data_IF_536813541272
#
_entry.id   IF_536813541272
#
_cell.length_a   1.000
_cell.length_b   1.000
_cell.length_c   1.000
_cell.angle_alpha   90.00
_cell.angle_beta   90.00
_cell.angle_gamma   90.00
#
_symmetry.space_group_name_H-M   'P 1'
#
loop_
_entity.id
_entity.type
_entity.pdbx_description
1 polymer ?
#
# COMPACT_ATOMS: atom_id res chain seq x y z
N UNK A 1 -46.49 41.19 -27.47
CA UNK A 1 -45.33 42.55 -26.73
C UNK A 1 -43.76 41.87 -27.24
N UNK A 2 -43.20 42.17 -28.18
CA UNK A 2 -41.97 41.73 -29.45
C UNK A 2 -40.77 42.66 -28.61
N UNK A 3 -39.75 41.20 -28.26
CA UNK A 3 -37.98 41.88 -27.93
C UNK A 3 -37.54 40.82 -28.88
N UNK A 4 -36.97 40.45 -29.69
CA UNK A 4 -35.48 41.18 -30.22
C UNK A 4 -34.50 41.06 -28.94
N UNK A 5 -33.60 39.42 -29.36
CA UNK A 5 -32.35 39.76 -30.05
C UNK A 5 -31.32 40.94 -29.66
N UNK A 6 -30.12 39.81 -28.92
CA UNK A 6 -28.62 40.15 -29.16
C UNK A 6 -27.93 39.10 -29.13
N UNK A 7 -27.06 39.04 -30.22
CA UNK A 7 -26.36 37.65 -30.58
C UNK A 7 -24.91 38.81 -30.24
N UNK A 8 -24.06 38.41 -29.37
CA UNK A 8 -22.56 38.83 -29.59
C UNK A 8 -22.01 37.39 -29.83
N UNK A 9 -21.07 37.56 -30.84
CA UNK A 9 -20.16 36.90 -31.08
C UNK A 9 -19.05 37.43 -30.51
N UNK A 10 -17.80 36.93 -29.58
CA UNK A 10 -16.67 37.47 -29.21
C UNK A 10 -15.43 36.80 -29.93
N UNK A 11 -15.25 37.30 -31.26
CA UNK A 11 -13.53 36.59 -31.60
C UNK A 11 -12.63 36.44 -30.63
N UNK A 12 -12.31 35.91 -30.38
CA UNK A 12 -11.10 35.93 -29.58
C UNK A 12 -9.79 35.50 -30.25
N UNK A 13 -9.15 36.39 -30.72
CA UNK A 13 -8.09 36.87 -31.76
C UNK A 13 -6.46 35.26 -31.39
N UNK A 14 -6.15 34.59 -31.62
CA UNK A 14 -5.16 33.83 -31.95
C UNK A 14 -4.08 34.73 -31.73
N UNK A 15 -3.69 35.25 -30.34
CA UNK A 15 -2.22 35.59 -30.53
C UNK A 15 -0.56 34.41 -30.42
N UNK A 16 0.16 34.35 -31.53
CA UNK A 16 1.10 33.71 -31.98
C UNK A 16 2.22 34.38 -30.95
N UNK A 17 2.73 33.60 -29.89
CA UNK A 17 4.04 34.74 -29.62
C UNK A 17 5.04 34.03 -30.44
N UNK A 18 6.34 35.13 -30.73
CA UNK A 18 7.03 35.32 -30.86
C UNK A 18 7.97 33.70 -30.05
N UNK A 19 8.79 32.97 -30.94
CA UNK A 19 9.50 31.91 -30.81
C UNK A 19 11.02 32.34 -30.08
N UNK A 20 11.51 32.38 -28.83
CA UNK A 20 12.64 33.03 -28.39
C UNK A 20 13.48 31.98 -28.29
N UNK A 21 14.79 32.35 -28.64
CA UNK A 21 15.87 32.17 -29.25
C UNK A 21 16.43 30.70 -28.05
N UNK A 22 16.43 29.59 -28.87
CA UNK A 22 17.68 28.61 -27.84
C UNK A 22 18.70 28.54 -27.32
N UNK A 23 19.51 28.70 -26.52
CA UNK A 23 20.46 28.72 -26.12
C UNK A 23 21.52 27.53 -26.98
N UNK A 24 22.85 27.94 -27.46
CA UNK A 24 23.62 27.46 -28.40
C UNK A 24 24.02 25.84 -27.51
N UNK A 25 24.29 24.46 -27.90
CA UNK A 25 24.79 23.38 -26.62
C UNK A 25 26.29 23.92 -25.85
N UNK A 26 26.63 23.98 -24.98
CA UNK A 26 27.75 24.29 -24.38
C UNK A 26 28.52 22.44 -24.64
N UNK A 27 29.65 23.44 -24.99
CA UNK A 27 31.09 22.36 -25.09
C UNK A 27 30.59 21.06 -23.68
N UNK A 28 31.38 20.34 -24.02
CA UNK A 28 31.71 18.41 -23.10
C UNK A 28 32.96 19.12 -22.45
N UNK A 29 32.28 19.40 -21.57
CA UNK A 29 33.85 19.21 -20.11
C UNK A 29 35.02 18.50 -20.24
N UNK A 30 35.69 18.39 -20.16
CA UNK A 30 36.60 17.48 -20.29
C UNK A 30 36.55 15.92 -19.46
N UNK A 31 37.21 14.93 -18.82
CA UNK A 31 37.60 13.61 -18.62
C UNK A 31 38.40 13.76 -17.60
N UNK A 32 37.60 13.41 -16.16
CA UNK A 32 38.72 13.48 -14.89
C UNK A 32 38.66 12.25 -14.75
N UNK A 33 39.84 11.30 -15.41
CA UNK A 33 40.38 10.46 -14.48
C UNK A 33 40.99 10.27 -13.37
N UNK A 34 40.28 9.52 -12.22
CA UNK A 34 40.81 8.89 -10.96
C UNK A 34 39.37 8.52 -9.81
N UNK A 35 39.65 7.41 -9.53
CA UNK A 35 40.44 6.57 -9.29
C UNK A 35 39.80 5.25 -8.78
N UNK A 36 40.30 3.70 -8.89
CA UNK A 36 40.02 2.67 -8.14
C UNK A 36 40.03 2.53 -6.94
N UNK A 37 38.33 2.20 -6.41
CA UNK A 37 38.70 1.89 -4.97
C UNK A 37 37.57 0.32 -4.94
N UNK A 38 38.58 -0.31 -5.27
CA UNK A 38 38.79 -1.56 -5.05
C UNK A 38 39.65 -2.17 -4.39
N UNK A 39 39.70 -1.97 -2.89
CA UNK A 39 40.17 -2.91 -2.16
C UNK A 39 39.48 -3.12 -1.02
N UNK A 40 39.32 -4.80 -0.44
CA UNK A 40 39.62 -5.25 0.75
C UNK A 40 38.31 -4.66 1.92
N UNK A 41 37.82 -5.62 2.22
CA UNK A 41 36.70 -6.11 3.51
C UNK A 41 36.37 -7.84 3.32
N UNK A 42 37.52 -8.77 3.55
CA UNK A 42 36.43 -9.74 4.03
C UNK A 42 38.08 -10.50 5.61
N UNK A 43 37.29 -11.17 6.18
CA UNK A 43 36.55 -11.25 6.56
C UNK A 43 37.40 -11.74 8.64
N UNK A 44 37.24 -10.78 9.88
CA UNK A 44 37.51 -11.25 10.77
C UNK A 44 37.06 -12.33 11.59
N UNK A 45 37.27 -13.18 12.06
CA UNK A 45 37.01 -14.18 12.79
C UNK A 45 37.13 -13.82 14.11
N UNK A 46 36.29 -13.53 14.71
CA UNK A 46 36.26 -13.08 16.42
C UNK A 46 36.01 -14.52 16.78
N UNK A 47 36.43 -15.65 17.56
CA UNK A 47 36.03 -16.32 18.54
C UNK A 47 36.86 -15.58 20.12
N UNK A 48 35.74 -15.77 20.83
CA UNK A 48 35.74 -15.70 22.29
C UNK A 48 34.34 -16.13 22.87
N UNK A 49 34.28 -17.12 23.29
CA UNK A 49 34.23 -18.19 24.48
C UNK A 49 33.19 -17.61 25.49
N UNK A 50 32.59 -18.65 26.07
CA UNK A 50 31.39 -18.20 26.91
C UNK A 50 32.07 -18.31 28.63
N UNK A 51 31.11 -16.82 28.90
CA UNK A 51 30.75 -16.76 30.66
C UNK A 51 30.06 -15.69 30.96
N UNK A 52 28.60 -15.89 30.89
CA UNK A 52 28.02 -15.80 32.45
C UNK A 52 26.45 -15.95 32.44
N UNK A 53 26.39 -16.90 33.35
CA UNK A 53 24.70 -17.33 33.84
C UNK A 53 24.50 -15.88 35.02
N UNK A 54 23.12 -16.29 34.85
CA UNK A 54 22.30 -15.42 35.74
C UNK A 54 22.17 -13.95 35.87
N UNK A 55 20.95 -14.31 35.45
CA UNK A 55 19.65 -13.49 36.10
C UNK A 55 18.11 -13.63 35.42
N UNK A 56 17.73 -14.64 35.92
CA UNK A 56 16.15 -14.59 35.51
C UNK A 56 15.56 -13.99 35.93
N UNK A 57 14.56 -12.92 35.02
CA UNK A 57 14.01 -11.63 36.20
C UNK A 57 12.67 -12.49 34.98
N UNK A 58 11.48 -13.38 35.83
CA UNK A 58 10.17 -13.47 35.89
C UNK A 58 9.45 -12.69 35.35
N UNK A 59 9.18 -12.06 34.86
CA UNK A 59 8.21 -11.44 34.48
C UNK A 59 6.51 -11.62 34.54
N UNK A 60 6.27 -11.38 35.48
CA UNK A 60 4.42 -12.42 35.40
C UNK A 60 3.98 -11.42 34.36
N UNK A 61 3.35 -13.28 33.75
CA UNK A 61 2.33 -12.90 32.38
C UNK A 61 1.18 -12.56 32.98
N UNK A 62 0.90 -11.28 33.24
CA UNK A 62 -0.35 -11.32 33.11
C UNK A 62 -1.66 -11.32 32.64
N UNK A 63 -2.12 -12.64 32.67
CA UNK A 63 -3.08 -13.22 31.75
C UNK A 63 -4.07 -12.15 31.67
N UNK A 64 -4.52 -11.24 30.98
CA UNK A 64 -5.34 -10.36 30.42
C UNK A 64 -6.31 -11.48 30.08
N UNK A 65 -7.53 -11.82 30.62
CA UNK A 65 -8.71 -12.48 30.23
C UNK A 65 -9.18 -11.40 29.15
N UNK A 66 -9.26 -10.63 28.16
CA UNK A 66 -9.90 -10.65 27.67
C UNK A 66 -11.34 -11.51 27.31
N UNK A 67 -12.79 -11.24 28.12
CA UNK A 67 -13.73 -12.35 28.20
C UNK A 67 -13.98 -11.85 26.34
N UNK A 68 -14.19 -12.55 25.75
CA UNK A 68 -14.97 -12.68 24.63
C UNK A 68 -14.22 -13.32 22.97
N UNK A 69 -13.01 -12.93 23.28
CA UNK A 69 -12.26 -13.50 22.01
C UNK A 69 -12.18 -15.17 22.05
N UNK A 70 -12.35 -15.91 20.77
CA UNK A 70 -12.00 -16.99 20.39
C UNK A 70 -10.51 -17.55 20.96
N UNK A 71 -9.83 -18.27 21.65
CA UNK A 71 -8.52 -18.36 22.13
C UNK A 71 -7.47 -18.77 20.93
N UNK A 72 -6.15 -17.96 20.66
CA UNK A 72 -5.81 -17.97 20.11
C UNK A 72 -4.87 -19.21 19.55
N UNK A 73 -5.28 -20.46 20.34
CA UNK A 73 -4.50 -21.75 19.51
C UNK A 73 -5.74 -22.55 18.31
N UNK A 74 -7.13 -21.47 18.29
CA UNK A 74 -7.69 -22.00 16.63
C UNK A 74 -7.35 -21.13 15.57
N UNK A 75 -7.14 -20.33 16.02
CA UNK A 75 -6.57 -19.22 14.71
C UNK A 75 -4.99 -20.21 14.25
N UNK A 76 -4.57 -20.76 14.40
CA UNK A 76 -3.34 -21.58 14.24
C UNK A 76 -3.30 -23.01 15.45
N UNK A 77 -3.98 -23.70 14.68
CA UNK A 77 -4.29 -25.35 14.89
C UNK A 77 -2.59 -25.89 15.19
N UNK A 78 -2.43 -26.49 16.03
CA UNK A 78 -1.13 -26.84 16.02
C UNK A 78 -1.13 -28.56 15.57
N UNK A 79 -2.11 -28.72 14.77
CA UNK A 79 -2.00 -29.71 13.56
C UNK A 79 -1.31 -29.47 12.94
N UNK A 80 0.19 -30.15 12.85
CA UNK A 80 1.35 -30.31 11.96
C UNK A 80 1.32 -29.81 11.14
N UNK A 81 1.51 -28.26 11.01
CA UNK A 81 1.39 -27.72 9.60
C UNK A 81 2.95 -28.41 8.72
N UNK A 82 2.70 -28.88 7.53
CA UNK A 82 4.07 -29.45 7.45
C UNK A 82 4.68 -27.88 7.23
N UNK A 83 5.67 -28.10 7.51
CA UNK A 83 6.92 -26.71 6.97
C UNK A 83 6.75 -26.43 5.34
N UNK A 84 6.16 -25.93 4.59
CA UNK A 84 6.62 -25.49 3.13
C UNK A 84 8.06 -26.01 2.47
N UNK A 85 9.07 -26.02 3.16
CA UNK A 85 10.13 -25.76 2.64
C UNK A 85 10.39 -26.82 1.93
N UNK A 86 9.04 -28.08 1.23
CA UNK A 86 10.05 -29.16 0.98
C UNK A 86 8.58 -29.39 -0.42
N UNK A 87 8.35 -28.53 -1.29
CA UNK A 87 7.54 -28.71 -1.91
C UNK A 87 8.35 -28.26 -3.04
N UNK A 88 8.47 -29.40 -4.57
CA UNK A 88 8.86 -29.15 -6.01
C UNK A 88 7.62 -29.77 -6.77
N UNK A 89 6.89 -28.70 -7.03
CA UNK A 89 5.55 -29.29 -8.17
C UNK A 89 5.03 -28.00 -8.96
N UNK A 90 4.27 -28.42 -10.21
CA UNK A 90 4.01 -27.02 -10.69
C UNK A 90 2.60 -26.96 -10.24
N UNK A 91 1.89 -26.58 -8.92
CA UNK A 91 1.00 -26.31 -8.42
C UNK A 91 1.13 -24.98 -7.82
N UNK A 92 0.14 -24.13 -8.17
CA UNK A 92 -0.38 -22.94 -7.24
C UNK A 92 -1.00 -23.37 -5.89
N UNK A 93 -0.21 -23.71 -4.73
CA UNK A 93 -0.79 -23.83 -3.69
C UNK A 93 -1.30 -21.76 -2.94
N UNK A 94 -2.77 -22.37 -2.23
CA UNK A 94 -2.99 -21.03 -1.90
C UNK A 94 -3.13 -21.45 0.22
N UNK A 95 -2.88 -20.71 0.22
CA UNK A 95 -3.05 -21.05 2.30
C UNK A 95 -3.77 -19.42 2.56
N UNK A 96 -4.98 -19.82 3.55
CA UNK A 96 -5.56 -18.95 3.97
C UNK A 96 -5.35 -18.44 5.63
N UNK A 97 -5.95 -17.35 5.63
CA UNK A 97 -5.64 -17.15 7.28
C UNK A 97 -6.34 -15.76 7.44
N UNK A 98 -7.23 -15.87 8.70
CA UNK A 98 -8.44 -14.41 9.07
C UNK A 98 -7.85 -13.79 10.08
N UNK A 99 -7.44 -12.79 10.11
CA UNK A 99 -7.19 -11.73 11.30
C UNK A 99 -8.25 -10.86 11.83
N UNK A 100 -9.53 -10.77 12.44
CA UNK A 100 -10.85 -10.37 12.68
C UNK A 100 -11.51 -10.12 10.66
N UNK A 101 -11.66 -8.88 10.55
CA UNK A 101 -12.16 -8.87 8.72
C UNK A 101 -10.85 -8.72 7.47
N UNK A 102 -9.87 -9.14 8.24
CA UNK A 102 -8.26 -9.39 7.12
C UNK A 102 -8.20 -10.62 6.64
N UNK A 103 -7.99 -10.98 5.80
CA UNK A 103 -7.98 -12.12 5.21
C UNK A 103 -6.14 -12.00 4.57
N UNK A 104 -5.36 -12.39 5.13
CA UNK A 104 -4.04 -13.11 4.39
C UNK A 104 -4.57 -14.23 4.18
N UNK A 105 -3.50 -14.41 2.54
CA UNK A 105 -3.62 -15.24 1.34
C UNK A 105 -2.30 -15.10 1.14
N UNK A 106 -1.49 -16.57 1.36
CA UNK A 106 -0.05 -16.76 0.66
C UNK A 106 -0.31 -17.62 -0.47
N UNK A 107 0.41 -16.83 -1.47
CA UNK A 107 0.13 -17.62 -2.89
C UNK A 107 1.84 -18.31 -2.91
N UNK A 108 1.94 -19.72 -2.88
CA UNK A 108 3.37 -19.81 -3.42
C UNK A 108 3.20 -20.67 -4.89
N UNK A 109 3.71 -19.92 -6.31
CA UNK A 109 4.17 -20.33 -6.69
C UNK A 109 5.38 -21.37 -7.57
N UNK A 110 5.21 -22.39 -7.97
CA UNK A 110 6.09 -23.40 -8.14
C UNK A 110 6.86 -23.27 -9.21
N UNK A 111 6.10 -22.05 -10.29
CA UNK A 111 6.66 -21.70 -11.66
C UNK A 111 8.25 -20.76 -11.15
N UNK A 112 7.47 -19.79 -10.47
CA UNK A 112 8.07 -18.32 -10.33
C UNK A 112 9.07 -18.69 -8.89
N UNK A 113 9.11 -19.51 -8.02
CA UNK A 113 10.21 -19.80 -7.17
C UNK A 113 9.42 -18.65 -5.98
N UNK A 114 8.68 -17.78 -6.07
CA UNK A 114 7.97 -16.97 -5.71
C UNK A 114 6.84 -17.33 -4.56
N UNK A 115 7.05 -16.67 -3.52
CA UNK A 115 5.90 -16.62 -2.52
C UNK A 115 5.10 -15.20 -2.28
N UNK A 116 4.10 -15.26 -3.02
CA UNK A 116 3.09 -14.27 -3.05
C UNK A 116 2.19 -13.81 -2.03
N UNK A 117 2.13 -12.89 -1.20
CA UNK A 117 1.10 -12.71 -0.37
C UNK A 117 0.15 -11.80 -0.26
N UNK A 118 -0.80 -11.33 0.24
CA UNK A 118 -1.77 -10.45 -0.35
C UNK A 118 -2.62 -10.44 1.36
N UNK A 119 -2.90 -9.01 1.65
CA UNK A 119 -3.96 -8.61 2.30
C UNK A 119 -4.55 -7.89 2.23
N UNK A 120 -5.71 -8.21 2.19
CA UNK A 120 -7.36 -7.53 1.91
C UNK A 120 -8.32 -8.11 3.04
N UNK A 121 -9.30 -6.80 3.13
CA UNK A 121 -10.92 -7.17 3.78
C UNK A 121 -11.50 -8.34 3.63
N UNK A 122 -12.35 -9.10 4.01
CA UNK A 122 -13.35 -9.87 3.81
C UNK A 122 -14.16 -9.37 2.75
N UNK A 123 -14.19 -9.95 1.58
CA UNK A 123 -15.25 -9.98 0.57
C UNK A 123 -16.65 -10.30 1.24
N UNK A 124 -17.19 -9.35 2.13
CA UNK A 124 -18.89 -9.85 2.09
C UNK A 124 -19.68 -9.76 0.77
N UNK A 125 -20.62 -10.73 0.38
CA UNK A 125 -21.38 -9.92 -0.50
C UNK A 125 -22.25 -8.93 -1.15
N UNK A 126 -21.24 -7.99 -0.30
CA UNK A 126 -21.53 -6.44 -1.15
C UNK A 126 -20.47 -5.42 -0.66
N UNK A 127 -19.17 -6.28 -0.18
CA UNK A 127 -17.85 -5.26 0.38
C UNK A 127 -16.93 -6.60 0.39
N UNK A 128 -15.69 -6.09 -0.34
CA UNK A 128 -14.32 -6.21 -0.32
C UNK A 128 -13.86 -5.31 -0.30
N UNK A 129 -13.84 -3.99 0.16
CA UNK A 129 -13.03 -2.86 -0.33
C UNK A 129 -11.60 -2.28 0.02
N UNK A 130 -11.09 -3.46 0.64
CA UNK A 130 -9.54 -2.66 0.92
C UNK A 130 -8.65 -3.47 0.69
N UNK A 131 -7.48 -3.38 -0.02
CA UNK A 131 -6.25 -4.17 -0.21
C UNK A 131 -4.71 -3.48 0.33
N UNK A 132 -4.09 -4.18 0.72
CA UNK A 132 -2.43 -3.86 1.20
C UNK A 132 -1.55 -4.76 0.58
N UNK A 133 -0.99 -3.17 0.02
CA UNK A 133 0.17 -3.82 -1.07
C UNK A 133 1.20 -2.73 -0.46
N UNK A 134 2.72 -2.94 -0.35
CA UNK A 134 3.83 -2.54 -0.60
C UNK A 134 3.79 -1.25 0.26
N UNK A 135 3.14 -1.18 1.63
CA UNK A 135 2.79 0.34 2.07
C UNK A 135 2.02 0.75 1.81
N UNK A 136 1.09 0.98 1.26
CA UNK A 136 -0.30 1.40 0.67
C UNK A 136 -1.51 0.84 1.16
N UNK A 137 -2.39 1.19 1.20
CA UNK A 137 -3.44 0.50 0.69
C UNK A 137 -4.64 1.32 -0.12
N UNK A 138 -5.51 0.23 -0.43
CA UNK A 138 -6.15 0.50 -1.82
C UNK A 138 -8.00 0.46 -1.32
N UNK A 139 -8.54 1.14 -1.86
CA UNK A 139 -9.56 1.49 -1.10
C UNK A 139 -10.65 1.60 -2.75
N UNK A 140 -11.39 0.41 -2.92
CA UNK A 140 -12.04 0.14 -4.12
C UNK A 140 -13.58 0.54 -3.51
N UNK A 141 -14.52 1.95 -4.91
CA UNK A 141 -15.58 2.23 -4.31
C UNK A 141 -15.90 0.97 -5.89
N UNK A 142 -18.20 1.01 -5.62
CA UNK A 142 -18.55 0.38 -6.76
C UNK A 142 -18.96 1.32 -8.14
N UNK A 143 -18.15 2.93 -8.03
CA UNK A 143 -17.91 3.91 -9.23
C UNK A 143 -16.96 4.12 -9.37
N UNK A 144 -16.78 4.74 -11.07
CA UNK A 144 -15.94 5.06 -11.10
C UNK A 144 -15.57 6.62 -10.02
N UNK A 145 -14.30 6.99 -9.54
CA UNK A 145 -13.94 7.92 -8.71
C UNK A 145 -12.82 8.62 -9.29
N UNK A 146 -13.06 9.89 -9.61
CA UNK A 146 -11.68 10.84 -10.02
C UNK A 146 -10.77 10.74 -8.62
N UNK A 147 -9.83 10.69 -8.70
CA UNK A 147 -8.72 10.58 -7.98
C UNK A 147 -8.26 12.33 -7.55
N UNK A 148 -8.50 13.03 -8.68
CA UNK A 148 -8.47 14.45 -8.32
C UNK A 148 -9.07 15.66 -7.36
N UNK A 149 -10.34 14.68 -7.26
CA UNK A 149 -11.58 15.55 -6.47
C UNK A 149 -11.47 14.53 -5.69
N UNK A 150 -10.85 13.58 -4.60
CA UNK A 150 -11.19 12.55 -3.57
C UNK A 150 -10.44 13.37 -2.14
N UNK A 151 -11.43 13.36 -1.22
CA UNK A 151 -10.69 13.69 0.11
C UNK A 151 -11.31 13.07 0.28
N UNK A 152 -9.85 12.50 1.63
CA UNK A 152 -9.93 12.10 2.93
C UNK A 152 -10.26 12.44 4.18
N UNK A 153 -10.69 11.27 5.15
CA UNK A 153 -10.64 11.96 6.55
C UNK A 153 -10.16 10.58 7.31
N UNK A 154 -8.94 10.76 7.90
CA UNK A 154 -9.15 9.09 8.72
C UNK A 154 -9.72 9.76 10.46
N UNK A 155 -10.48 9.20 11.31
CA UNK A 155 -11.17 9.26 11.80
C UNK A 155 -11.55 10.63 12.24
N UNK A 156 -10.98 11.12 13.53
CA UNK A 156 -11.15 13.03 13.99
C UNK A 156 -9.80 13.96 13.41
N UNK A 157 -9.51 13.23 12.60
CA UNK A 157 -8.25 14.30 11.84
C UNK A 157 -8.89 15.24 10.67
N UNK A 158 -8.26 16.15 10.43
CA UNK A 158 -8.80 16.93 9.44
C UNK A 158 -8.24 16.54 8.24
N UNK A 159 -9.29 16.77 7.33
CA UNK A 159 -9.74 16.12 6.11
C UNK A 159 -8.23 16.59 5.26
N UNK A 160 -8.34 15.93 4.22
CA UNK A 160 -6.72 15.67 3.76
C UNK A 160 -7.58 15.85 2.13
N UNK A 161 -6.64 16.25 1.01
CA UNK A 161 -7.26 16.09 -0.22
C UNK A 161 -6.33 14.88 -0.75
N UNK A 162 -6.74 13.90 -1.83
CA UNK A 162 -6.20 12.68 -1.84
C UNK A 162 -4.98 13.14 -2.56
N UNK A 163 -4.51 14.27 -3.40
CA UNK A 163 -3.34 14.74 -4.23
C UNK A 163 -2.58 15.37 -3.31
N UNK A 164 -2.54 15.48 -1.50
CA UNK A 164 -1.39 15.70 -0.70
C UNK A 164 -0.72 14.83 -0.50
N UNK A 165 -1.33 13.23 -0.87
CA UNK A 165 -0.27 12.16 -0.46
C UNK A 165 0.22 11.71 -1.75
N UNK A 166 -0.10 12.81 -3.16
CA UNK A 166 0.51 12.09 -4.10
C UNK A 166 1.85 11.60 -4.34
N UNK A 167 2.76 12.69 -3.90
CA UNK A 167 4.13 12.61 -3.89
C UNK A 167 4.86 11.19 -2.95
N UNK A 168 3.86 10.93 -2.02
CA UNK A 168 4.50 9.72 -1.03
C UNK A 168 4.20 8.69 -1.67
N UNK A 169 2.96 8.35 -2.67
CA UNK A 169 2.55 7.57 -3.64
C UNK A 169 3.53 7.10 -4.44
N UNK A 170 4.02 8.53 -5.11
CA UNK A 170 5.02 8.56 -6.18
C UNK A 170 6.55 7.69 -5.39
N UNK A 171 6.73 8.19 -4.59
CA UNK A 171 8.35 7.75 -3.47
C UNK A 171 7.85 6.29 -3.22
N UNK A 172 7.01 5.73 -3.07
CA UNK A 172 6.34 4.34 -2.93
C UNK A 172 6.46 3.65 -4.07
N UNK A 173 7.31 4.35 -5.65
CA UNK A 173 7.29 3.50 -7.08
C UNK A 173 5.61 3.13 -7.65
N UNK A 174 4.97 3.63 -6.56
CA UNK A 174 3.55 3.61 -7.55
C UNK A 174 3.66 4.53 -8.85
N UNK A 175 3.54 4.25 -10.16
CA UNK A 175 3.43 5.26 -11.09
C UNK A 175 1.51 5.45 -11.30
N UNK A 176 1.40 6.29 -10.46
CA UNK A 176 -0.15 6.32 -10.38
C UNK A 176 -0.39 7.86 -11.38
N UNK A 177 -0.79 7.61 -12.53
CA UNK A 177 -1.10 7.95 -13.64
C UNK A 177 -2.49 9.66 -13.25
N UNK A 178 -2.07 11.06 -12.42
CA UNK A 178 -3.51 11.00 -12.16
C UNK A 178 -3.93 11.85 -13.29
N UNK A 179 -3.63 11.51 -14.72
CA UNK A 179 -4.37 12.21 -15.55
C UNK A 179 -4.27 11.43 -17.16
N UNK A 180 -3.98 9.93 -16.80
CA UNK A 180 -4.13 8.85 -18.23
C UNK A 180 -5.86 9.18 -18.78
N UNK A 181 -6.38 9.34 -19.45
CA UNK A 181 -7.59 9.12 -20.16
C UNK A 181 -8.01 7.12 -19.98
N UNK A 182 -7.33 6.62 -19.95
CA UNK A 182 -7.21 5.39 -19.99
C UNK A 182 -7.81 4.55 -18.62
N UNK A 183 -7.45 5.47 -17.61
CA UNK A 183 -7.88 5.36 -16.07
C UNK A 183 -9.43 5.38 -16.03
N UNK A 184 -10.43 4.52 -17.08
CA UNK A 184 -11.90 4.31 -16.99
C UNK A 184 -12.08 3.24 -16.06
N UNK A 185 -11.76 2.43 -15.76
CA UNK A 185 -12.09 1.40 -14.58
C UNK A 185 -11.24 1.93 -12.58
N UNK A 186 -10.80 2.80 -12.90
CA UNK A 186 -10.43 2.93 -11.47
C UNK A 186 -11.24 3.31 -10.57
N UNK A 187 -11.89 2.39 -10.07
CA UNK A 187 -12.87 2.36 -8.70
C UNK A 187 -11.61 2.74 -7.19
N UNK A 188 -10.61 2.69 -7.60
CA UNK A 188 -9.86 2.20 -6.74
C UNK A 188 -9.13 3.59 -6.25
N UNK A 189 -8.90 3.98 -4.84
CA UNK A 189 -8.16 5.39 -4.32
C UNK A 189 -6.86 4.49 -3.30
N UNK A 190 -5.63 5.03 -3.87
CA UNK A 190 -4.62 4.44 -3.21
C UNK A 190 -4.00 5.95 -2.18
N UNK A 191 -4.23 5.11 -0.85
CA UNK A 191 -3.94 6.01 0.52
C UNK A 191 -2.45 5.42 1.47
N UNK A 192 -1.06 6.00 0.92
CA UNK A 192 -0.06 5.21 2.41
C UNK A 192 -0.41 4.79 3.47
N UNK A 193 -0.30 3.69 3.77
CA UNK A 193 -0.59 3.33 5.04
C UNK A 193 0.23 3.74 6.34
N UNK A 194 0.92 4.41 6.70
CA UNK A 194 1.50 5.67 7.23
C UNK A 194 0.12 6.50 7.83
N UNK A 195 -0.36 7.17 6.72
CA UNK A 195 -1.40 7.75 7.32
C UNK A 195 -2.62 7.10 7.68
N UNK A 196 -2.86 6.11 7.90
CA UNK A 196 -3.68 5.07 8.88
C UNK A 196 -3.23 4.38 9.69
N UNK A 197 -1.97 4.51 10.52
CA UNK A 197 -1.39 3.88 11.50
C UNK A 197 -2.46 4.49 12.56
N UNK A 198 -2.50 3.47 13.72
CA UNK A 198 -3.64 3.47 14.67
C UNK A 198 -4.83 3.60 14.12
N UNK A 199 -5.47 4.32 13.42
CA UNK A 199 -6.94 4.58 12.73
C UNK A 199 -7.73 2.90 13.03
N UNK A 200 -9.07 3.33 12.94
CA UNK A 200 -10.49 2.20 12.96
C UNK A 200 -11.27 2.28 11.93
N UNK A 201 -11.06 3.85 11.30
CA UNK A 201 -11.92 4.78 10.09
C UNK A 201 -11.13 5.29 9.66
N UNK A 202 -11.66 5.24 8.76
CA UNK A 202 -11.62 6.29 7.40
C UNK A 202 -12.34 6.74 6.53
N UNK A 203 -12.91 7.63 6.03
CA UNK A 203 -14.05 8.50 5.27
C UNK A 203 -13.23 9.32 4.08
N UNK A 204 -13.76 8.52 3.12
CA UNK A 204 -13.88 9.10 1.75
C UNK A 204 -14.52 9.62 1.06
N UNK A 205 -14.68 11.08 0.37
CA UNK A 205 -15.75 11.40 -0.52
C UNK A 205 -14.59 11.65 -1.62
N UNK A 206 -15.34 10.75 -2.66
CA UNK A 206 -14.86 10.64 -3.57
C UNK A 206 -15.21 12.14 -4.96
N UNK A 207 -16.07 13.37 -4.36
CA UNK A 207 -16.00 14.61 -4.85
C UNK A 207 -15.87 15.27 -3.15
N UNK A 208 -15.92 16.48 -3.73
CA UNK A 208 -15.71 17.79 -2.06
C UNK A 208 -17.32 17.85 -1.93
N UNK A 209 -18.28 17.85 -2.48
CA UNK A 209 -19.37 18.03 -1.78
C UNK A 209 -20.36 16.36 -2.17
N UNK A 210 -19.38 15.39 -2.29
CA UNK A 210 -20.34 14.07 -2.08
C UNK A 210 -20.10 13.78 -0.91
N UNK A 211 -21.23 12.48 -0.60
CA UNK A 211 -21.32 12.10 0.26
C UNK A 211 -19.98 10.55 0.80
N UNK A 212 -19.74 10.89 1.61
CA UNK A 212 -18.57 10.14 2.47
C UNK A 212 -18.78 8.92 2.04
N UNK A 213 -18.00 8.30 2.06
CA UNK A 213 -17.72 6.55 1.94
C UNK A 213 -17.15 6.15 3.11
N UNK A 214 -17.49 5.14 4.41
CA UNK A 214 -16.60 5.04 5.33
C UNK A 214 -16.22 3.55 5.15
N UNK A 215 -14.67 3.47 5.60
CA UNK A 215 -14.23 2.29 5.13
C UNK A 215 -13.54 1.49 6.73
N UNK A 216 -14.05 0.64 7.67
CA UNK A 216 -13.42 0.17 8.42
C UNK A 216 -12.23 -0.62 8.11
N UNK A 217 -11.00 -0.17 9.09
CA UNK A 217 -9.88 -0.75 8.81
C UNK A 217 -9.36 -1.03 9.77
N UNK A 218 -10.06 -1.57 10.92
CA UNK A 218 -9.93 -1.99 12.08
C UNK A 218 -9.02 -3.21 12.25
N UNK A 219 -8.46 -3.13 13.13
CA UNK A 219 -7.80 -4.72 13.05
C UNK A 219 -6.20 -4.65 11.82
N UNK A 220 -6.31 -3.78 11.20
CA UNK A 220 -5.46 -3.47 10.32
C UNK A 220 -3.75 -4.41 10.97
N UNK A 221 -3.60 -3.74 11.76
CA UNK A 221 -1.95 -3.49 12.33
C UNK A 221 -1.74 -5.09 13.13
N UNK A 222 -2.90 -5.51 13.80
CA UNK A 222 -2.94 -6.76 14.22
C UNK A 222 -2.50 -8.21 12.98
N UNK A 223 -3.21 -7.73 11.97
CA UNK A 223 -3.30 -8.69 10.40
C UNK A 223 -1.83 -8.69 9.96
N UNK A 224 -0.97 -7.38 9.85
CA UNK A 224 0.23 -7.07 9.27
C UNK A 224 1.14 -7.76 10.29
N UNK A 225 1.15 -7.39 11.87
CA UNK A 225 1.94 -8.40 12.74
C UNK A 225 1.44 -9.88 12.24
N UNK A 226 0.42 -10.55 12.25
CA UNK A 226 -0.26 -11.44 11.87
C UNK A 226 0.48 -12.31 10.41
N UNK A 227 0.44 -11.49 9.25
CA UNK A 227 1.06 -11.84 8.03
C UNK A 227 2.57 -11.62 8.29
N UNK A 228 3.34 -11.03 8.82
CA UNK A 228 4.41 -11.55 8.95
C UNK A 228 5.26 -12.93 9.76
N UNK A 229 4.22 -12.93 10.96
CA UNK A 229 4.60 -14.38 11.71
C UNK A 229 4.04 -15.52 9.97
N UNK A 230 3.82 -15.46 9.27
CA UNK A 230 3.28 -16.66 8.48
C UNK A 230 4.34 -16.33 7.06
N UNK A 231 5.14 -15.64 7.32
CA UNK A 231 6.27 -15.19 6.66
C UNK A 231 6.12 -14.40 5.21
N UNK A 232 4.87 -13.38 5.75
CA UNK A 232 4.68 -12.78 4.56
C UNK A 232 5.96 -11.41 4.32
N UNK A 233 6.94 -11.65 3.82
CA UNK A 233 7.82 -10.31 3.50
C UNK A 233 7.74 -9.02 2.25
N UNK A 234 6.68 -9.64 1.09
CA UNK A 234 6.50 -9.25 -0.04
C UNK A 234 4.92 -8.63 -0.06
N UNK A 235 4.70 -8.11 -0.34
CA UNK A 235 3.08 -8.02 -0.91
C UNK A 235 2.94 -8.10 -2.62
N UNK A 236 2.09 -8.86 -3.31
CA UNK A 236 1.96 -8.41 -4.41
C UNK A 236 0.76 -7.67 -4.59
N UNK A 237 0.84 -6.81 -5.57
CA UNK A 237 0.20 -5.76 -6.48
C UNK A 237 -0.88 -6.59 -7.60
N UNK A 238 -1.52 -7.13 -6.89
CA UNK A 238 -3.00 -7.89 -7.72
C UNK A 238 -3.47 -6.95 -8.95
N UNK A 239 -3.96 -6.23 -8.28
CA UNK A 239 -5.42 -5.19 -8.83
C UNK A 239 -5.22 -3.67 -8.35
N UNK A 240 -4.35 -2.65 -8.27
CA UNK A 240 -4.33 -1.90 -8.18
C UNK A 240 -4.48 -1.03 -9.47
#
# INVERSE_FOLDING_TARGET
MAFLASAVMALSLFQTAPVADAPAPAEPAAAQTRGNIFTRWLPGKRKETPADAAATAETPEADVRVRGFRSWKQMFPDKKQKPLSEYHGDKIKKQRWSSGQWIIEVRRDGFADGTQCYLRTRETLTKSRISYADGVLGFRFKHHVDPNKVWFRVEDRPSKAWRAVFRDLHMLGLTVKPYASDYRDDTIILIPAEEMAGAREIAIRPEEEGKPEKFDIEGFDEAMAASKRVGCETYVREDF
#
